data_IF_113228652082
#
_entry.id   IF_113228652082
#
_cell.length_a   1.000
_cell.length_b   1.000
_cell.length_c   1.000
_cell.angle_alpha   90.00
_cell.angle_beta   90.00
_cell.angle_gamma   90.00
#
_symmetry.space_group_name_H-M   'P 1'
#
loop_
_entity.id
_entity.type
_entity.pdbx_description
1 polymer ?
#
# COMPACT_ATOMS: atom_id res chain seq x y z
N UNK A 1 -7.60 -5.43 5.21
CA UNK A 1 -7.77 -3.76 3.90
C UNK A 1 -8.68 -4.39 3.06
N UNK A 2 -8.99 -5.89 2.41
CA UNK A 2 -10.43 -6.06 1.12
C UNK A 2 -11.10 -5.69 1.90
N UNK A 3 -11.50 -6.49 3.38
CA UNK A 3 -13.13 -6.22 3.72
C UNK A 3 -13.43 -4.60 4.00
N UNK A 4 -12.41 -4.15 4.44
CA UNK A 4 -12.74 -2.10 4.36
C UNK A 4 -13.15 -1.88 2.76
N UNK A 5 -12.06 -2.25 1.83
CA UNK A 5 -12.27 -2.16 0.51
C UNK A 5 -13.96 -2.15 -0.35
N UNK A 6 -14.29 -3.25 0.45
CA UNK A 6 -15.22 -4.06 0.18
C UNK A 6 -16.66 -3.04 0.15
N UNK A 7 -16.29 -2.35 1.29
CA UNK A 7 -17.54 -1.34 2.05
C UNK A 7 -17.38 0.36 1.08
N UNK A 8 -16.88 0.12 0.35
CA UNK A 8 -16.98 1.46 -0.94
C UNK A 8 -17.00 1.06 -2.32
N UNK A 9 -16.86 -0.42 -2.02
CA UNK A 9 -17.85 -1.05 -3.68
C UNK A 9 -18.69 -2.33 -3.30
N UNK A 10 -19.91 -1.40 -3.03
CA UNK A 10 -21.17 -1.93 -2.79
C UNK A 10 -21.75 -2.91 -4.42
N UNK A 11 -21.72 -4.48 -4.09
CA UNK A 11 -21.87 -5.22 -5.02
C UNK A 11 -20.96 -6.03 -5.61
N UNK A 12 -19.85 -5.79 -5.17
CA UNK A 12 -18.46 -6.34 -5.54
C UNK A 12 -18.20 -7.54 -4.40
N UNK A 13 -18.26 -8.75 -3.91
CA UNK A 13 -18.10 -9.70 -2.89
C UNK A 13 -16.91 -10.17 -3.47
N UNK A 14 -16.78 -11.97 -2.75
CA UNK A 14 -15.37 -12.32 -3.02
C UNK A 14 -15.31 -13.01 -4.16
N UNK A 15 -16.26 -13.43 -4.79
CA UNK A 15 -16.72 -13.88 -6.22
C UNK A 15 -16.55 -13.55 -7.11
N UNK A 16 -16.60 -12.53 -7.19
CA UNK A 16 -16.39 -11.24 -8.10
C UNK A 16 -15.11 -11.12 -8.64
N UNK A 17 -13.84 -11.05 -7.36
CA UNK A 17 -12.39 -11.61 -7.75
C UNK A 17 -11.56 -12.90 -8.29
N UNK A 18 -11.04 -12.16 -9.94
CA UNK A 18 -9.97 -13.37 -10.66
C UNK A 18 -9.53 -13.90 -10.00
N UNK A 19 -8.49 -13.20 -9.37
CA UNK A 19 -7.49 -13.39 -8.55
C UNK A 19 -7.43 -12.95 -7.38
N UNK A 20 -6.78 -13.81 -6.46
CA UNK A 20 -6.57 -13.74 -4.58
C UNK A 20 -4.74 -13.99 -4.17
N UNK A 21 -4.66 -13.28 -4.35
CA UNK A 21 -3.27 -13.52 -3.81
C UNK A 21 -2.59 -12.80 -2.23
N UNK A 22 -1.81 -13.36 -1.71
CA UNK A 22 -1.36 -12.76 -0.33
C UNK A 22 0.03 -12.19 -0.74
N UNK A 23 0.88 -12.45 -1.37
CA UNK A 23 2.10 -11.37 -2.11
C UNK A 23 1.62 -10.10 -2.86
N UNK A 24 1.78 -9.12 -2.34
CA UNK A 24 1.76 -7.77 -2.92
C UNK A 24 2.17 -7.85 -4.26
N UNK A 25 3.92 -8.15 -4.17
CA UNK A 25 4.64 -7.98 -5.62
C UNK A 25 3.73 -8.94 -6.70
N UNK A 26 3.22 -10.71 -6.48
CA UNK A 26 2.42 -10.81 -7.29
C UNK A 26 1.23 -10.54 -7.66
N UNK A 27 0.46 -9.62 -6.98
CA UNK A 27 -0.38 -8.57 -7.50
C UNK A 27 -0.06 -7.94 -8.24
N UNK A 28 0.87 -7.09 -7.59
CA UNK A 28 1.47 -5.94 -9.08
C UNK A 28 1.92 -6.44 -9.98
N UNK A 29 2.54 -7.32 -10.60
CA UNK A 29 2.99 -7.99 -11.13
C UNK A 29 1.54 -8.84 -12.38
N UNK A 30 0.78 -8.95 -11.51
CA UNK A 30 -0.48 -9.73 -12.78
C UNK A 30 -0.74 -8.12 -13.41
N UNK A 31 -1.21 -6.95 -12.14
CA UNK A 31 -1.68 -5.96 -13.03
C UNK A 31 -1.20 -5.11 -13.90
N UNK A 32 0.16 -5.44 -13.91
CA UNK A 32 1.37 -4.73 -15.30
C UNK A 32 1.65 -5.92 -16.58
N UNK A 33 0.94 -6.92 -16.06
CA UNK A 33 0.58 -8.01 -17.47
C UNK A 33 -0.65 -7.63 -17.65
N UNK A 34 -1.30 -6.54 -17.89
CA UNK A 34 -2.86 -6.69 -18.21
C UNK A 34 -3.57 -7.74 -17.58
N UNK A 35 -3.62 -8.53 -16.61
CA UNK A 35 -4.20 -9.52 -16.06
C UNK A 35 -5.82 -8.69 -16.14
N UNK A 36 -5.72 -7.71 -15.65
CA UNK A 36 -7.41 -6.65 -15.40
C UNK A 36 -7.42 -5.53 -14.00
N UNK A 37 -8.14 -4.76 -14.05
CA UNK A 37 -8.01 -4.28 -12.60
C UNK A 37 -7.79 -4.62 -11.12
N UNK A 38 -7.02 -4.04 -10.94
CA UNK A 38 -6.02 -4.21 -9.22
C UNK A 38 -6.01 -3.08 -8.52
N UNK A 39 -5.77 -3.23 -7.07
CA UNK A 39 -5.44 -2.00 -6.28
C UNK A 39 -4.75 -2.60 -5.81
N UNK A 40 -3.94 -1.57 -5.59
CA UNK A 40 -2.25 -0.89 -5.31
C UNK A 40 -2.15 0.09 -4.51
N UNK A 41 -0.87 0.49 -4.47
CA UNK A 41 -0.45 1.59 -3.20
C UNK A 41 -0.16 2.90 -4.09
N UNK A 42 -1.13 4.17 -4.00
CA UNK A 42 -0.20 5.14 -5.26
C UNK A 42 1.01 5.50 -5.24
N UNK A 43 1.62 5.90 -4.25
CA UNK A 43 3.09 5.86 -4.21
C UNK A 43 3.65 4.86 -4.97
N UNK A 44 2.90 3.75 -5.01
CA UNK A 44 3.82 2.53 -5.69
C UNK A 44 3.64 2.78 -7.62
N UNK A 45 2.39 2.89 -7.84
CA UNK A 45 1.45 2.97 -8.73
C UNK A 45 1.94 4.29 -10.04
N UNK A 46 2.50 5.70 -9.07
CA UNK A 46 3.05 6.60 -9.73
C UNK A 46 4.17 6.23 -10.64
N UNK A 47 5.01 5.73 -10.08
CA UNK A 47 6.94 5.44 -10.34
C UNK A 47 6.23 4.47 -11.89
N UNK A 48 5.33 4.47 -12.12
CA UNK A 48 5.44 3.19 -13.73
C UNK A 48 3.54 3.75 -14.58
N UNK A 49 4.70 4.22 -15.64
CA UNK A 49 3.43 5.42 -16.79
C UNK A 49 2.90 4.22 -17.54
N UNK A 50 2.69 2.85 -17.21
CA UNK A 50 2.00 2.22 -17.87
C UNK A 50 0.68 1.83 -16.61
N UNK A 51 0.64 2.05 -15.75
CA UNK A 51 -0.57 2.37 -14.69
C UNK A 51 -0.94 3.51 -14.94
N UNK A 52 -2.99 2.98 -14.75
CA UNK A 52 -3.88 4.25 -14.95
C UNK A 52 -4.26 3.77 -13.43
N UNK A 53 -4.17 5.16 -12.66
CA UNK A 53 -5.30 5.66 -11.60
C UNK A 53 -6.75 5.62 -12.01
N UNK A 54 -8.03 4.29 -11.30
CA UNK A 54 -9.21 4.47 -11.44
C UNK A 54 -9.76 5.19 -9.94
N UNK A 55 -10.82 5.48 -11.02
CA UNK A 55 -12.15 5.95 -9.21
C UNK A 55 -10.98 6.70 -7.96
N UNK A 56 -10.40 7.61 -8.34
CA UNK A 56 -9.74 8.48 -7.39
C UNK A 56 -10.69 9.23 -6.59
N UNK A 57 -12.27 9.63 -6.66
CA UNK A 57 -13.08 10.13 -5.86
C UNK A 57 -13.65 9.08 -5.56
N UNK A 58 -13.45 7.62 -5.26
CA UNK A 58 -14.68 6.29 -4.95
C UNK A 58 -14.62 6.06 -4.45
N UNK A 59 -12.37 5.51 -4.23
CA UNK A 59 -12.00 4.98 -3.67
C UNK A 59 -10.68 5.79 -3.05
N UNK A 60 -10.49 6.06 -1.70
CA UNK A 60 -9.81 6.68 -1.08
C UNK A 60 -9.34 5.67 0.16
N UNK A 61 -8.42 4.70 0.12
CA UNK A 61 -8.78 3.83 1.95
C UNK A 61 -7.22 4.55 2.21
N UNK A 62 -6.85 5.55 3.54
CA UNK A 62 -5.65 5.80 4.13
C UNK A 62 -4.94 3.83 4.95
N UNK A 63 -3.68 4.17 3.98
CA UNK A 63 -2.73 3.10 4.46
C UNK A 63 -1.96 3.62 5.41
N UNK A 64 -2.11 4.15 7.24
CA UNK A 64 -1.33 4.67 7.82
C UNK A 64 -0.41 3.31 8.04
N UNK A 65 1.12 4.39 8.20
CA UNK A 65 2.40 3.97 8.10
C UNK A 65 2.53 3.86 9.67
N UNK A 66 3.32 2.78 9.98
CA UNK A 66 3.81 3.28 11.18
C UNK A 66 5.58 2.14 11.27
N UNK A 67 6.36 3.07 12.14
CA UNK A 67 7.20 2.20 12.23
C UNK A 67 7.69 2.53 13.60
N UNK A 68 8.33 1.49 14.43
CA UNK A 68 8.14 0.23 15.19
C UNK A 68 9.76 0.12 15.76
N UNK A 69 9.65 0.13 17.17
CA UNK A 69 11.49 -0.39 17.60
C UNK A 69 10.89 -1.38 18.64
N UNK A 70 11.52 -2.34 19.42
CA UNK A 70 11.29 -3.20 20.62
C UNK A 70 11.91 -1.82 21.46
N UNK A 71 11.10 -1.85 22.62
CA UNK A 71 11.51 -0.90 23.77
C UNK A 71 12.72 -0.96 24.18
N UNK A 72 13.57 -1.79 24.68
CA UNK A 72 14.63 -2.09 24.63
C UNK A 72 15.95 -1.48 23.88
N UNK A 73 15.15 -1.49 22.76
CA UNK A 73 16.06 -1.01 21.77
C UNK A 73 16.59 0.93 21.84
N UNK A 74 15.16 1.58 22.79
CA UNK A 74 15.29 2.99 22.30
C UNK A 74 15.53 3.78 23.26
N UNK A 75 16.52 2.89 24.06
CA UNK A 75 18.05 3.92 24.48
C UNK A 75 19.25 3.71 23.92
N UNK A 76 19.42 2.46 22.76
CA UNK A 76 20.79 2.64 22.12
C UNK A 76 20.78 3.65 21.19
N UNK A 77 21.55 4.64 21.27
CA UNK A 77 21.94 6.20 20.13
C UNK A 77 21.92 5.29 18.66
N UNK A 78 22.61 4.24 18.46
CA UNK A 78 23.00 3.54 17.12
C UNK A 78 21.60 3.29 16.30
N UNK A 79 20.55 2.82 17.04
CA UNK A 79 19.45 2.34 16.95
C UNK A 79 18.27 3.77 16.54
N UNK A 80 18.26 4.63 17.54
CA UNK A 80 17.40 5.81 17.36
C UNK A 80 17.95 6.37 15.87
N UNK A 81 19.37 6.70 15.68
CA UNK A 81 20.29 7.04 14.31
C UNK A 81 19.35 6.26 12.81
N UNK A 82 19.44 5.06 12.94
CA UNK A 82 18.92 4.24 11.86
C UNK A 82 17.18 4.81 11.62
N UNK A 83 16.42 4.21 13.34
CA UNK A 83 15.09 4.64 13.12
C UNK A 83 14.95 6.44 12.98
N UNK A 84 15.36 7.68 13.20
CA UNK A 84 15.21 8.75 12.63
C UNK A 84 15.44 8.85 11.43
N UNK A 85 16.44 8.15 10.95
CA UNK A 85 16.70 8.29 9.36
C UNK A 85 15.33 7.14 8.68
N UNK A 86 14.82 6.58 9.53
CA UNK A 86 13.68 5.96 8.51
C UNK A 86 12.26 7.05 8.37
N UNK A 87 12.49 7.12 9.75
CA UNK A 87 10.85 8.34 9.58
C UNK A 87 11.65 9.14 9.04
N UNK A 88 12.75 10.02 8.67
CA UNK A 88 12.75 10.93 7.66
C UNK A 88 12.70 11.00 6.08
N UNK A 89 13.41 9.16 5.66
CA UNK A 89 12.77 8.42 4.39
C UNK A 89 11.27 8.52 4.09
N UNK A 90 10.56 7.84 5.02
CA UNK A 90 9.38 7.14 4.71
C UNK A 90 8.32 7.77 5.24
N UNK A 91 8.50 9.48 5.84
CA UNK A 91 7.71 10.89 5.75
C UNK A 91 7.30 10.70 4.43
N UNK A 92 7.61 11.18 3.76
CA UNK A 92 7.58 11.33 2.14
C UNK A 92 6.47 10.52 1.27
N UNK A 93 6.68 8.95 1.62
CA UNK A 93 5.79 7.97 1.21
C UNK A 93 4.37 7.71 1.67
N UNK A 94 4.62 8.23 3.15
CA UNK A 94 3.00 8.40 4.03
C UNK A 94 2.59 9.65 3.66
N UNK A 95 2.89 10.61 3.37
CA UNK A 95 2.50 11.88 3.28
C UNK A 95 1.52 11.78 1.95
N UNK A 96 1.95 11.33 0.75
CA UNK A 96 1.63 11.04 -0.69
C UNK A 96 0.70 9.77 -0.66
N UNK A 97 0.64 8.82 -0.18
CA UNK A 97 -0.09 7.61 0.09
C UNK A 97 -1.54 7.57 -0.27
#
# INVERSE_FOLDING_TARGET
FIRTAMRHLPGIDRDAFALRVDSEAAQLAAIRAGFGIGICQVAIARTDPALVRLLPDVLDLPLPVWIVMHEDLRRGERYRAVFDALVQGLSAVAANG
#
